data_IF_511228346220
#
_entry.id   IF_511228346220
#
_cell.length_a   1.000
_cell.length_b   1.000
_cell.length_c   1.000
_cell.angle_alpha   90.00
_cell.angle_beta   90.00
_cell.angle_gamma   90.00
#
_symmetry.space_group_name_H-M   'P 1'
#
loop_
_entity.id
_entity.type
_entity.pdbx_description
1 polymer ?
#
# COMPACT_ATOMS: atom_id res chain seq x y z
N UNK A 1 8.77 -16.72 -88.42
CA UNK A 1 7.69 -17.58 -87.73
C UNK A 1 8.04 -17.58 -85.97
N UNK A 2 6.86 -17.86 -85.46
CA UNK A 2 7.20 -17.28 -84.04
C UNK A 2 8.34 -17.87 -83.01
N UNK A 3 9.31 -16.98 -82.33
CA UNK A 3 10.32 -17.27 -81.17
C UNK A 3 9.24 -17.80 -80.14
N UNK A 4 8.77 -18.52 -78.95
CA UNK A 4 8.39 -18.47 -78.03
C UNK A 4 9.16 -19.01 -76.97
N UNK A 5 9.25 -17.35 -76.36
CA UNK A 5 10.63 -17.94 -74.88
C UNK A 5 9.65 -17.81 -73.74
N UNK A 6 10.03 -19.32 -73.26
CA UNK A 6 9.42 -19.66 -72.20
C UNK A 6 9.75 -18.59 -70.66
N UNK A 7 9.48 -17.92 -70.26
CA UNK A 7 9.64 -16.88 -68.83
C UNK A 7 9.42 -18.20 -67.93
N UNK A 8 11.01 -18.30 -67.32
CA UNK A 8 10.81 -18.72 -65.83
C UNK A 8 10.09 -17.99 -64.36
N UNK A 9 8.85 -18.15 -64.00
CA UNK A 9 8.23 -17.75 -62.72
C UNK A 9 9.27 -17.97 -61.74
N UNK A 10 10.38 -17.26 -61.50
CA UNK A 10 10.89 -17.17 -59.73
C UNK A 10 9.99 -17.50 -59.02
N UNK A 11 9.91 -18.07 -57.95
CA UNK A 11 9.11 -18.63 -56.82
C UNK A 11 10.01 -17.82 -55.67
N UNK A 12 9.30 -16.53 -55.11
CA UNK A 12 10.39 -15.87 -53.91
C UNK A 12 9.72 -16.12 -52.94
N UNK A 13 10.41 -17.08 -52.08
CA UNK A 13 10.03 -17.62 -50.79
C UNK A 13 10.38 -16.46 -50.04
N UNK A 14 9.63 -16.18 -48.93
CA UNK A 14 10.20 -14.77 -48.49
C UNK A 14 9.90 -15.77 -46.51
N UNK A 15 11.68 -16.05 -46.68
CA UNK A 15 11.35 -16.64 -45.10
C UNK A 15 11.33 -15.27 -44.54
N UNK A 16 11.01 -15.23 -43.55
CA UNK A 16 10.21 -14.80 -42.50
C UNK A 16 10.99 -15.20 -41.14
N UNK A 17 12.82 -14.53 -41.23
CA UNK A 17 13.09 -14.93 -40.16
C UNK A 17 12.56 -14.37 -38.86
N UNK A 18 11.90 -14.65 -38.11
CA UNK A 18 11.97 -14.21 -36.71
C UNK A 18 13.34 -13.88 -36.11
N UNK A 19 13.37 -12.65 -35.73
CA UNK A 19 14.62 -12.31 -35.05
C UNK A 19 13.68 -12.36 -33.34
N UNK A 20 14.25 -13.36 -32.71
CA UNK A 20 13.86 -13.17 -31.29
C UNK A 20 14.78 -11.67 -30.54
N UNK A 21 13.48 -10.53 -30.56
CA UNK A 21 13.60 -9.67 -29.65
C UNK A 21 13.92 -9.95 -28.34
N UNK A 22 15.20 -10.21 -27.78
CA UNK A 22 14.92 -9.71 -26.34
C UNK A 22 14.31 -9.19 -25.49
N UNK A 23 13.27 -10.10 -24.79
CA UNK A 23 12.48 -9.49 -23.96
C UNK A 23 13.00 -9.05 -22.87
N UNK A 24 13.90 -7.58 -23.25
CA UNK A 24 14.13 -6.64 -22.70
C UNK A 24 13.28 -5.40 -22.32
N UNK A 25 12.04 -5.40 -22.60
CA UNK A 25 11.33 -4.23 -22.06
C UNK A 25 10.41 -4.27 -21.48
N UNK A 26 10.65 -5.18 -20.21
CA UNK A 26 9.66 -4.88 -18.90
C UNK A 26 9.75 -4.69 -18.07
N UNK A 27 11.81 -4.46 -17.52
CA UNK A 27 12.13 -3.62 -16.15
C UNK A 27 11.97 -2.15 -16.42
N UNK A 28 10.73 -1.67 -15.92
CA UNK A 28 10.22 -0.85 -15.36
C UNK A 28 10.71 -0.44 -13.86
N UNK A 29 12.04 0.52 -14.56
CA UNK A 29 13.51 0.69 -12.92
C UNK A 29 12.58 0.04 -12.10
N UNK A 30 12.73 -1.01 -11.15
CA UNK A 30 12.35 -1.09 -10.37
C UNK A 30 12.69 -0.78 -9.18
N UNK A 31 14.21 0.01 -8.71
CA UNK A 31 14.97 0.62 -8.13
C UNK A 31 15.02 2.01 -8.35
N UNK A 32 15.24 2.79 -7.24
CA UNK A 32 15.75 4.55 -7.35
C UNK A 32 14.33 4.85 -7.10
N UNK A 33 14.12 6.30 -6.75
CA UNK A 33 13.37 6.93 -6.21
C UNK A 33 11.93 7.00 -7.18
N UNK A 34 11.66 6.94 -8.06
CA UNK A 34 10.86 6.73 -9.27
C UNK A 34 10.01 5.59 -9.14
N UNK A 35 10.91 4.48 -8.03
CA UNK A 35 9.99 3.23 -8.48
C UNK A 35 8.49 3.30 -7.01
N UNK A 36 9.15 4.01 -5.98
CA UNK A 36 8.29 4.54 -4.77
C UNK A 36 6.91 5.44 -4.71
N UNK A 37 7.22 6.18 -6.28
CA UNK A 37 6.27 6.90 -6.30
C UNK A 37 5.01 6.54 -7.58
N UNK A 38 4.87 5.78 -7.77
CA UNK A 38 3.91 4.80 -8.42
C UNK A 38 2.38 5.09 -7.84
N UNK A 39 1.10 4.76 -8.94
CA UNK A 39 -0.38 4.95 -7.88
C UNK A 39 -0.01 3.77 -7.16
N UNK A 40 -0.62 3.72 -5.66
CA UNK A 40 -1.80 2.73 -4.80
C UNK A 40 -1.47 1.46 -5.58
N UNK A 41 -1.17 0.55 -4.55
CA UNK A 41 -1.32 -1.06 -5.46
C UNK A 41 -0.74 -1.65 -6.32
N UNK A 42 0.42 -0.43 -7.06
CA UNK A 42 0.92 -0.95 -8.40
C UNK A 42 2.09 -2.10 -7.85
N UNK A 43 2.67 -1.87 -6.61
CA UNK A 43 3.74 -2.81 -6.02
C UNK A 43 3.49 -3.95 -4.92
N UNK A 44 1.97 -4.91 -5.20
CA UNK A 44 1.37 -4.92 -4.75
C UNK A 44 2.01 -6.91 -4.58
N UNK A 45 2.45 -7.20 -5.56
CA UNK A 45 2.66 -8.49 -5.71
C UNK A 45 4.53 -8.29 -5.37
N UNK A 46 5.18 -7.30 -5.36
CA UNK A 46 6.54 -7.20 -5.30
C UNK A 46 6.70 -7.09 -3.55
N UNK A 47 5.49 -6.37 -3.24
CA UNK A 47 5.54 -6.15 -1.57
C UNK A 47 5.05 -7.25 -0.88
N UNK A 48 4.21 -8.37 -2.01
CA UNK A 48 3.96 -9.73 -1.13
C UNK A 48 4.57 -10.97 -1.01
N UNK A 49 5.31 -10.78 -2.48
CA UNK A 49 5.99 -12.39 -2.82
C UNK A 49 7.68 -11.83 -3.00
N UNK A 50 7.94 -12.98 -2.64
CA UNK A 50 9.84 -12.64 -2.64
C UNK A 50 10.36 -12.87 -3.74
N UNK A 51 10.09 -13.04 -5.04
CA UNK A 51 10.12 -13.09 -6.28
C UNK A 51 11.28 -12.24 -7.25
N UNK A 52 11.24 -10.60 -6.32
CA UNK A 52 12.13 -9.54 -6.49
C UNK A 52 12.86 -9.09 -5.45
N UNK A 53 11.69 -9.14 -4.10
CA UNK A 53 12.27 -8.08 -3.08
C UNK A 53 12.02 -9.23 -2.18
N UNK A 54 13.64 -9.85 -1.31
CA UNK A 54 13.22 -11.08 -0.43
C UNK A 54 13.26 -10.25 1.23
N UNK A 55 13.60 -9.03 0.86
CA UNK A 55 13.67 -8.46 2.40
C UNK A 55 12.73 -6.78 2.27
N UNK A 56 12.30 -6.46 3.35
CA UNK A 56 11.85 -5.37 3.27
C UNK A 56 11.78 -4.20 4.56
N UNK A 57 12.03 -2.95 4.33
CA UNK A 57 12.26 -1.55 5.61
C UNK A 57 10.76 -1.00 5.37
N UNK A 58 10.46 -0.96 6.30
CA UNK A 58 9.51 0.40 7.17
C UNK A 58 10.16 1.27 7.31
N UNK A 59 10.31 2.51 6.72
CA UNK A 59 10.77 3.78 7.12
C UNK A 59 9.87 4.37 7.71
N UNK A 60 9.41 4.45 8.65
CA UNK A 60 8.52 4.93 10.11
C UNK A 60 8.72 6.51 10.36
N UNK A 61 7.96 7.15 9.99
CA UNK A 61 8.63 8.77 10.34
C UNK A 61 7.04 9.28 11.26
N UNK A 62 7.66 9.94 12.08
CA UNK A 62 6.63 10.35 12.84
C UNK A 62 7.26 12.12 13.27
N UNK A 63 6.07 12.60 13.68
CA UNK A 63 6.34 14.46 14.35
C UNK A 63 6.55 14.51 15.55
N UNK A 64 7.64 14.98 16.16
CA UNK A 64 7.82 14.99 17.85
C UNK A 64 6.74 15.13 18.40
N UNK A 65 6.09 14.12 19.27
CA UNK A 65 5.06 13.69 19.89
C UNK A 65 4.35 12.57 19.77
N UNK A 66 3.89 12.89 18.59
CA UNK A 66 3.17 11.52 17.26
C UNK A 66 4.26 10.19 17.11
N UNK A 67 4.66 9.51 17.81
CA UNK A 67 5.49 8.37 17.13
C UNK A 67 4.29 6.89 17.93
N UNK A 68 3.55 6.56 16.90
CA UNK A 68 2.55 5.40 17.18
C UNK A 68 2.78 4.32 18.62
N UNK A 69 2.35 3.85 19.27
CA UNK A 69 2.86 3.03 20.06
C UNK A 69 3.68 1.92 19.59
N UNK A 70 4.28 1.29 20.28
CA UNK A 70 5.07 0.49 19.99
C UNK A 70 4.55 -0.87 19.79
N UNK A 71 3.00 -0.92 20.49
CA UNK A 71 2.12 -2.15 19.94
C UNK A 71 1.64 -2.05 18.47
N UNK A 72 1.41 -0.75 18.59
CA UNK A 72 1.03 -1.04 16.72
C UNK A 72 1.44 -1.18 15.63
N UNK A 73 3.42 -0.84 15.99
CA UNK A 73 4.19 -0.83 15.51
C UNK A 73 4.42 -2.50 15.58
N UNK A 74 4.28 -3.40 16.58
CA UNK A 74 4.45 -4.60 16.70
C UNK A 74 3.46 -5.34 15.41
N UNK A 75 2.20 -4.91 16.01
CA UNK A 75 0.80 -5.57 15.67
C UNK A 75 1.01 -4.80 13.55
N UNK A 76 1.48 -3.77 13.40
CA UNK A 76 1.95 -3.92 11.63
C UNK A 76 2.92 -5.07 11.01
N UNK A 77 4.49 -5.41 12.01
CA UNK A 77 5.29 -5.89 11.70
C UNK A 77 4.50 -7.28 11.44
N UNK A 78 3.50 -7.69 12.31
CA UNK A 78 3.19 -9.47 12.46
C UNK A 78 2.19 -9.13 11.38
N UNK A 79 1.04 -8.44 11.16
CA UNK A 79 0.49 -8.68 9.84
C UNK A 79 1.28 -8.58 8.45
N UNK A 80 2.20 -7.77 8.14
CA UNK A 80 2.93 -8.48 7.23
C UNK A 80 3.67 -9.40 7.00
N UNK A 81 4.41 -10.17 8.07
CA UNK A 81 4.95 -10.93 8.64
C UNK A 81 3.99 -12.36 8.07
N UNK A 82 2.64 -11.55 8.28
CA UNK A 82 1.30 -13.06 8.58
C UNK A 82 1.31 -13.09 6.38
N UNK A 83 1.68 -11.75 6.04
CA UNK A 83 0.89 -11.82 4.65
C UNK A 83 1.59 -11.80 3.94
N UNK A 84 3.08 -11.68 3.76
CA UNK A 84 4.12 -11.61 2.66
C UNK A 84 5.05 -13.12 2.77
N UNK A 85 6.18 -12.79 2.00
CA UNK A 85 6.96 -13.56 2.11
C UNK A 85 8.04 -12.35 1.89
N UNK A 86 9.10 -12.79 2.72
CA UNK A 86 9.94 -12.06 3.30
C UNK A 86 11.17 -12.76 3.72
N UNK A 87 11.82 -13.81 3.22
CA UNK A 87 12.36 -15.06 3.99
C UNK A 87 13.57 -14.47 4.73
N UNK A 88 13.93 -12.67 3.61
CA UNK A 88 15.87 -12.14 4.81
C UNK A 88 14.99 -10.97 5.92
N UNK A 89 13.66 -11.01 5.70
CA UNK A 89 13.34 -10.32 7.24
C UNK A 89 12.48 -8.99 6.92
N UNK A 90 11.95 -8.23 7.79
CA UNK A 90 11.24 -7.00 7.85
C UNK A 90 11.91 -6.37 8.92
N UNK A 91 12.53 -5.06 8.83
CA UNK A 91 13.00 -4.42 9.08
C UNK A 91 12.21 -2.77 9.26
N UNK A 92 12.00 -2.12 10.79
CA UNK A 92 11.60 -1.12 10.61
C UNK A 92 13.00 -0.13 11.62
N UNK A 93 12.88 0.92 10.43
CA UNK A 93 13.78 2.20 10.68
C UNK A 93 12.68 2.74 11.46
N UNK A 94 13.06 3.70 12.61
CA UNK A 94 12.07 4.89 13.28
C UNK A 94 12.68 6.01 13.50
N UNK A 95 12.57 6.93 13.14
CA UNK A 95 12.55 8.68 13.06
C UNK A 95 11.90 9.35 12.99
N UNK A 96 12.07 10.64 14.07
CA UNK A 96 11.36 11.65 14.12
C UNK A 96 11.48 13.30 13.16
N UNK A 97 10.67 14.01 12.85
CA UNK A 97 11.03 15.17 12.26
C UNK A 97 10.33 16.10 12.90
N UNK A 98 10.71 17.72 12.95
CA UNK A 98 10.32 18.28 13.71
C UNK A 98 8.80 19.02 13.18
N UNK A 99 8.08 19.37 13.97
CA UNK A 99 6.40 19.69 13.37
C UNK A 99 6.73 20.43 11.76
N UNK A 100 5.73 20.23 11.23
CA UNK A 100 5.83 21.26 9.56
C UNK A 100 5.06 22.22 9.99
N UNK A 101 4.60 22.77 11.05
CA UNK A 101 3.74 23.63 11.64
C UNK A 101 2.40 23.73 11.06
N UNK A 102 2.15 22.80 10.77
CA UNK A 102 0.65 23.00 9.38
C UNK A 102 -0.62 22.41 10.29
N UNK A 103 -1.83 22.83 10.47
CA UNK A 103 -3.10 22.59 12.10
C UNK A 103 -4.04 21.35 10.52
N UNK A 104 -3.72 21.52 9.13
CA UNK A 104 -4.74 20.16 8.48
C UNK A 104 -3.52 20.25 7.09
N UNK A 105 -3.28 18.54 6.79
CA UNK A 105 -2.36 18.64 5.51
C UNK A 105 -3.69 18.09 4.42
N UNK A 106 -3.40 18.78 3.08
CA UNK A 106 -3.74 18.06 2.22
C UNK A 106 -2.51 16.70 1.59
N UNK A 107 -3.14 16.34 0.47
CA UNK A 107 -2.38 15.12 0.06
C UNK A 107 -1.10 15.24 -0.57
N UNK A 108 -0.55 16.36 -1.21
CA UNK A 108 0.13 17.43 -1.85
C UNK A 108 1.03 17.71 -0.91
N UNK A 109 1.20 17.82 0.12
CA UNK A 109 1.53 18.70 1.68
C UNK A 109 2.38 17.19 2.07
N UNK A 110 1.54 16.22 2.17
CA UNK A 110 1.96 14.63 2.43
C UNK A 110 3.00 14.06 1.59
N UNK A 111 3.39 14.23 0.20
CA UNK A 111 3.41 14.18 -0.77
C UNK A 111 5.05 14.67 -0.73
N UNK A 112 4.89 16.36 -0.34
CA UNK A 112 6.30 16.85 -0.28
C UNK A 112 6.64 16.64 1.20
N UNK A 113 6.29 16.54 2.11
CA UNK A 113 7.07 15.84 3.09
C UNK A 113 7.68 14.76 3.05
N UNK A 114 7.19 13.48 2.31
CA UNK A 114 7.78 12.56 1.70
C UNK A 114 8.71 12.96 1.05
N UNK A 115 8.71 13.54 0.12
CA UNK A 115 10.01 13.58 -0.80
C UNK A 115 11.29 14.62 -0.56
N UNK A 116 10.88 15.50 0.74
CA UNK A 116 11.76 16.32 1.66
C UNK A 116 12.74 15.34 2.64
N UNK A 117 11.76 14.09 3.10
CA UNK A 117 12.47 13.66 4.31
C UNK A 117 13.18 11.69 3.87
N UNK A 118 12.01 11.23 2.75
CA UNK A 118 12.35 9.92 2.54
C UNK A 118 13.73 9.93 2.66
N UNK A 119 14.29 8.63 3.20
CA UNK A 119 15.53 8.49 2.89
C UNK A 119 15.85 6.81 2.38
N UNK A 120 14.88 6.03 2.42
CA UNK A 120 14.87 4.19 2.34
C UNK A 120 14.34 4.67 1.07
N UNK A 121 14.59 3.87 -0.29
CA UNK A 121 14.16 3.86 -1.80
C UNK A 121 14.22 2.16 -1.87
N UNK A 122 13.48 1.43 -2.76
CA UNK A 122 14.08 -0.04 -3.11
C UNK A 122 15.54 0.01 -3.65
N UNK A 123 16.05 -0.65 -3.73
CA UNK A 123 17.50 -1.52 -3.69
C UNK A 123 17.18 -2.86 -4.53
N UNK A 124 18.07 -3.57 -4.72
CA UNK A 124 18.41 -4.82 -5.73
C UNK A 124 17.22 -5.99 -5.10
N UNK A 125 17.59 -6.03 -4.01
CA UNK A 125 16.61 -7.47 -2.98
C UNK A 125 15.63 -6.87 -2.19
N UNK A 126 15.67 -5.50 -1.54
CA UNK A 126 14.72 -4.75 -0.44
C UNK A 126 13.68 -4.00 -0.95
N UNK A 127 12.50 -4.17 -0.93
CA UNK A 127 11.33 -3.26 -0.77
C UNK A 127 11.41 -1.92 0.07
N UNK A 128 11.36 -0.70 0.15
CA UNK A 128 10.76 0.13 0.97
C UNK A 128 9.41 0.69 0.88
N UNK A 129 9.15 1.19 2.39
CA UNK A 129 7.63 1.27 2.44
C UNK A 129 8.13 2.61 3.06
N UNK A 130 7.13 3.43 3.10
CA UNK A 130 7.03 4.91 3.74
C UNK A 130 6.17 5.06 4.63
N UNK A 131 6.03 5.14 6.12
CA UNK A 131 5.35 5.52 6.79
C UNK A 131 5.14 6.48 7.68
N UNK A 132 4.31 7.36 7.26
CA UNK A 132 4.20 8.40 8.06
C UNK A 132 3.53 9.47 9.29
N UNK A 133 3.32 9.49 10.33
CA UNK A 133 2.63 10.12 11.37
C UNK A 133 2.33 11.18 11.44
N UNK A 134 1.30 12.09 11.04
CA UNK A 134 1.13 13.51 11.13
C UNK A 134 0.75 14.25 12.53
N UNK A 135 1.31 15.33 12.84
CA UNK A 135 0.70 16.46 14.30
C UNK A 135 -0.32 16.76 13.41
N UNK A 136 -1.34 16.90 12.38
CA UNK A 136 -2.80 17.59 12.26
C UNK A 136 -3.57 16.60 11.57
N UNK A 137 -4.23 17.11 11.20
CA UNK A 137 -5.97 16.54 10.64
C UNK A 137 -5.59 16.56 8.82
N UNK A 138 -6.50 15.51 8.14
CA UNK A 138 -6.52 15.80 6.41
C UNK A 138 -7.75 16.57 6.77
N UNK A 139 -6.76 17.21 5.28
CA UNK A 139 -7.52 18.67 5.19
C UNK A 139 -9.06 17.92 4.07
N UNK A 140 -9.07 16.58 4.17
CA UNK A 140 -10.41 16.31 3.48
C UNK A 140 -11.41 15.61 4.48
N UNK A 141 -11.02 16.26 5.68
CA UNK A 141 -12.20 16.34 6.80
C UNK A 141 -13.73 16.95 6.78
N UNK A 142 -14.40 16.80 6.76
CA UNK A 142 -15.88 16.98 6.65
C UNK A 142 -16.81 17.12 7.99
N UNK A 143 -17.91 17.81 8.05
CA UNK A 143 -18.84 17.98 9.20
C UNK A 143 -19.35 16.62 9.40
N UNK A 144 -19.42 15.86 8.42
CA UNK A 144 -19.85 14.38 8.72
C UNK A 144 -18.85 13.45 8.80
N UNK A 145 -17.42 13.52 8.84
CA UNK A 145 -16.36 12.41 8.80
C UNK A 145 -15.34 12.99 9.00
N UNK A 146 -14.61 12.58 9.51
CA UNK A 146 -12.96 12.59 9.39
C UNK A 146 -12.19 11.18 8.61
N UNK A 147 -10.76 11.44 8.51
CA UNK A 147 -10.42 10.68 7.83
C UNK A 147 -8.86 10.54 8.49
N UNK A 148 -8.71 9.26 8.70
CA UNK A 148 -8.00 8.57 9.60
C UNK A 148 -6.54 8.64 8.83
N UNK A 149 -6.50 7.75 7.84
CA UNK A 149 -5.16 7.16 7.54
C UNK A 149 -5.63 8.09 5.89
N UNK A 150 -4.74 7.21 5.21
CA UNK A 150 -4.00 7.85 3.18
C UNK A 150 -3.55 6.93 2.91
N UNK A 151 -3.21 5.78 2.31
CA UNK A 151 -2.37 5.35 1.46
C UNK A 151 -2.46 6.02 -0.44
N UNK A 152 -1.49 6.45 -0.44
CA UNK A 152 -1.66 7.77 -1.34
C UNK A 152 0.01 7.42 -2.21
N UNK A 153 0.50 6.16 -2.70
CA UNK A 153 1.62 5.49 -3.34
C UNK A 153 1.40 4.36 -3.38
N UNK A 154 2.17 3.70 -3.90
CA UNK A 154 2.18 2.15 -4.31
C UNK A 154 2.98 1.87 -2.64
N UNK A 155 3.90 2.46 -2.32
CA UNK A 155 4.92 2.04 -1.29
C UNK A 155 4.39 3.24 0.22
N UNK A 156 4.00 3.78 0.07
CA UNK A 156 3.53 5.39 0.93
C UNK A 156 2.08 5.31 1.42
N UNK A 157 2.27 5.68 2.76
CA UNK A 157 0.90 6.11 3.73
C UNK A 157 1.03 6.73 4.77
N UNK A 158 -0.11 7.75 5.16
CA UNK A 158 -0.07 8.48 5.69
C UNK A 158 -1.08 8.36 7.01
N UNK A 159 -0.62 8.42 8.57
CA UNK A 159 -1.56 8.27 9.47
C UNK A 159 -2.05 9.82 9.84
N UNK A 160 -2.98 9.99 10.51
CA UNK A 160 -3.28 11.45 10.80
C UNK A 160 -3.05 11.28 12.79
N UNK A 161 -2.24 10.91 12.77
CA UNK A 161 -2.13 10.88 14.45
C UNK A 161 -2.56 11.57 15.74
N UNK A 162 -3.07 13.24 15.11
CA UNK A 162 -3.26 14.06 16.00
C UNK A 162 -4.57 13.50 16.16
N UNK A 163 -5.38 13.22 15.16
CA UNK A 163 -6.63 12.54 14.90
C UNK A 163 -7.15 11.58 15.73
N UNK A 164 -5.98 11.03 15.18
CA UNK A 164 -6.15 9.23 16.52
C UNK A 164 -5.90 9.91 17.79
N UNK A 165 -5.30 10.76 17.87
CA UNK A 165 -5.07 11.06 19.36
C UNK A 165 -6.32 11.58 20.46
N UNK A 166 -7.34 12.64 19.54
CA UNK A 166 -8.14 12.67 20.18
C UNK A 166 -9.43 12.24 20.18
N UNK A 167 -9.11 10.37 19.42
CA UNK A 167 -10.29 9.66 19.91
C UNK A 167 -9.52 8.39 20.54
N UNK A 168 -8.78 8.77 21.88
CA UNK A 168 -8.20 7.85 22.58
C UNK A 168 -7.66 7.93 23.19
N UNK A 169 -7.49 9.33 23.98
CA UNK A 169 -6.93 10.26 24.85
C UNK A 169 -7.53 10.20 26.15
N UNK A 170 -9.04 9.81 26.32
CA UNK A 170 -10.15 9.52 27.46
C UNK A 170 -10.62 7.81 27.63
N UNK A 171 -10.88 7.66 29.41
CA UNK A 171 -10.66 6.77 29.61
C UNK A 171 -12.14 5.89 28.88
N UNK A 172 -13.25 6.16 28.05
CA UNK A 172 -14.39 5.65 27.82
C UNK A 172 -14.24 5.78 26.02
N UNK A 173 -12.94 6.04 25.30
CA UNK A 173 -12.59 5.57 24.16
C UNK A 173 -12.08 4.62 23.51
N UNK A 174 -11.75 4.57 22.40
CA UNK A 174 -10.87 3.23 22.15
C UNK A 174 -9.53 3.12 22.48
N UNK A 175 -9.31 2.22 22.41
CA UNK A 175 -7.63 1.79 22.98
C UNK A 175 -6.66 2.38 21.96
N UNK A 176 -5.94 3.10 21.72
CA UNK A 176 -4.94 3.90 21.20
C UNK A 176 -4.28 2.91 20.05
N UNK A 177 -3.96 1.81 20.57
CA UNK A 177 -2.87 0.66 20.30
C UNK A 177 -4.09 -0.23 19.39
N UNK A 178 -5.43 -0.36 19.60
CA UNK A 178 -6.51 -1.18 18.67
C UNK A 178 -6.69 0.00 17.33
N UNK A 179 -6.83 0.91 17.95
CA UNK A 179 -6.78 2.08 16.70
C UNK A 179 -5.93 2.44 15.79
N UNK A 180 -5.09 2.66 16.37
CA UNK A 180 -3.58 2.94 15.31
C UNK A 180 -2.99 1.65 14.63
N UNK A 181 -3.19 0.43 15.75
CA UNK A 181 -3.24 -0.81 14.63
C UNK A 181 -4.05 -1.06 13.38
N UNK A 182 -5.57 -0.76 13.35
CA UNK A 182 -6.70 -0.97 12.81
C UNK A 182 -6.52 -0.19 11.78
N UNK A 183 -5.61 1.32 11.84
CA UNK A 183 -6.08 2.53 10.61
C UNK A 183 -4.55 2.04 9.62
N UNK A 184 -3.39 1.49 10.38
CA UNK A 184 -2.14 1.06 9.87
C UNK A 184 -2.71 -0.20 9.02
N UNK A 185 -3.10 -1.09 9.40
CA UNK A 185 -3.07 -2.34 8.76
C UNK A 185 -4.22 -2.10 7.79
N UNK A 186 -5.38 -1.47 7.44
CA UNK A 186 -6.37 -1.01 6.57
C UNK A 186 -5.51 -0.35 5.25
N UNK A 187 -5.08 0.90 5.92
CA UNK A 187 -4.21 1.58 5.02
C UNK A 187 -2.91 0.85 4.33
N UNK A 188 -2.57 -0.03 4.81
CA UNK A 188 -1.66 -0.83 4.33
C UNK A 188 -1.72 -2.15 3.31
N UNK A 189 -3.72 -2.50 3.92
CA UNK A 189 -4.13 -2.82 2.55
C UNK A 189 -4.49 -2.22 1.92
N UNK A 190 -4.91 -1.33 1.32
CA UNK A 190 -4.67 -0.74 0.11
C UNK A 190 -3.52 -0.92 -0.66
N UNK A 191 -2.14 -0.61 -0.18
CA UNK A 191 -0.80 -0.77 -0.38
C UNK A 191 -0.65 -1.79 -0.95
N UNK A 192 -0.97 -3.04 -0.67
CA UNK A 192 -1.00 -4.37 -0.97
C UNK A 192 -2.28 -4.58 -1.93
N UNK A 193 -2.67 -3.76 -2.29
CA UNK A 193 -3.80 -3.96 -3.74
C UNK A 193 -5.63 -4.46 -3.42
N UNK A 194 -5.54 -4.55 -2.31
CA UNK A 194 -6.85 -4.42 -1.29
C UNK A 194 -7.59 -2.75 -2.01
N UNK A 195 -9.03 -3.67 -1.92
CA UNK A 195 -9.34 -4.00 -2.74
C UNK A 195 -9.62 -3.71 -3.88
N UNK A 196 -9.47 -3.76 -4.74
CA UNK A 196 -9.52 -3.59 -6.51
C UNK A 196 -8.55 -2.37 -7.06
N UNK A 197 -7.53 -2.45 -6.25
CA UNK A 197 -6.57 -1.38 -6.04
C UNK A 197 -5.26 -1.97 -6.78
N UNK A 198 -4.69 -2.92 -6.86
CA UNK A 198 -3.60 -3.90 -7.43
C UNK A 198 -4.27 -5.28 -7.30
N UNK A 199 -4.56 -6.11 -6.36
CA UNK A 199 -4.77 -7.70 -6.38
C UNK A 199 -6.00 -7.55 -7.19
N UNK A 200 -5.88 -8.82 -7.98
CA UNK A 200 -7.38 -9.02 -8.55
C UNK A 200 -7.78 -9.38 -7.58
N UNK A 201 -9.05 -9.29 -7.13
CA UNK A 201 -10.59 -10.06 -6.76
C UNK A 201 -10.64 -11.49 -7.37
N UNK A 202 -10.61 -12.61 -6.26
CA UNK A 202 -10.94 -13.55 -6.70
C UNK A 202 -12.07 -14.01 -6.80
N UNK A 203 -13.11 -13.37 -5.76
CA UNK A 203 -14.60 -13.00 -5.75
C UNK A 203 -14.75 -11.16 -5.59
N UNK A 204 -16.11 -11.17 -6.25
CA UNK A 204 -17.03 -9.73 -5.78
C UNK A 204 -16.70 -9.36 -4.93
N UNK A 205 -16.35 -8.76 -4.27
CA UNK A 205 -16.64 -8.26 -2.51
C UNK A 205 -16.01 -6.87 -2.22
N UNK A 206 -16.15 -5.94 -3.40
CA UNK A 206 -15.87 -4.53 -3.10
C UNK A 206 -17.75 -3.84 -2.49
N UNK A 207 -17.44 -3.05 -1.96
CA UNK A 207 -18.32 -1.83 -1.42
C UNK A 207 -18.55 -1.71 -2.80
N UNK A 208 -20.17 -1.41 -3.03
CA UNK A 208 -20.37 -0.52 -4.42
C UNK A 208 -20.48 1.10 -3.86
N UNK A 209 -21.06 1.06 -2.80
CA UNK A 209 -21.01 2.64 -2.27
C UNK A 209 -19.71 3.17 -1.20
N UNK A 210 -18.71 2.27 -1.20
CA UNK A 210 -17.79 2.83 -0.44
C UNK A 210 -16.55 1.91 -1.40
N UNK A 211 -16.28 2.17 -2.93
CA UNK A 211 -15.21 1.86 -3.38
C UNK A 211 -14.13 1.94 -3.25
N UNK A 212 -13.03 0.59 -3.29
CA UNK A 212 -11.87 0.23 -2.85
C UNK A 212 -11.95 -0.39 -1.19
N UNK A 213 -13.26 -0.33 -1.27
CA UNK A 213 -13.21 -1.24 0.62
C UNK A 213 -13.83 -2.62 0.24
N UNK A 214 -13.99 -3.49 1.17
CA UNK A 214 -14.48 -4.67 1.22
C UNK A 214 -15.77 -4.60 2.16
N UNK A 215 -17.18 -5.19 1.13
CA UNK A 215 -18.45 -5.35 1.97
C UNK A 215 -18.93 -6.04 2.71
N UNK A 216 -17.49 -6.73 3.52
CA UNK A 216 -18.07 -7.54 4.67
C UNK A 216 -17.44 -6.74 6.01
N UNK A 217 -18.46 -6.36 6.95
CA UNK A 217 -18.37 -5.60 8.22
C UNK A 217 -17.44 -6.05 8.72
N UNK A 218 -17.48 -7.19 8.94
CA UNK A 218 -15.82 -7.50 9.98
C UNK A 218 -14.87 -7.46 9.44
N UNK A 219 -14.71 -7.12 8.10
CA UNK A 219 -13.46 -7.03 7.55
C UNK A 219 -12.57 -5.88 7.80
N UNK A 220 -11.27 -6.23 7.92
CA UNK A 220 -10.60 -4.58 8.25
C UNK A 220 -10.45 -4.10 7.19
N UNK A 221 -10.94 -4.49 5.97
CA UNK A 221 -10.85 -3.33 4.79
C UNK A 221 -12.49 -2.81 4.58
N UNK A 222 -13.15 -3.03 5.26
CA UNK A 222 -14.45 -2.76 5.47
C UNK A 222 -14.40 -0.40 5.27
N UNK A 223 -14.85 -0.08 5.46
CA UNK A 223 -14.54 1.12 4.74
C UNK A 223 -14.52 2.04 6.23
N UNK A 224 -15.61 1.87 7.38
CA UNK A 224 -15.91 2.32 8.34
C UNK A 224 -14.15 2.39 9.25
N UNK A 225 -13.50 1.52 8.76
CA UNK A 225 -12.36 1.41 9.53
C UNK A 225 -11.03 2.25 9.32
N UNK A 226 -11.34 3.82 8.71
CA UNK A 226 -10.53 4.63 8.24
C UNK A 226 -11.40 5.79 8.72
N UNK A 227 -12.56 6.03 9.40
CA UNK A 227 -13.52 6.56 9.13
C UNK A 227 -14.17 7.11 10.94
N UNK A 228 -14.09 8.37 11.70
CA UNK A 228 -14.32 8.59 12.76
C UNK A 228 -15.54 8.04 13.66
N UNK A 229 -16.77 7.52 12.67
CA UNK A 229 -17.74 6.55 12.65
C UNK A 229 -17.69 5.36 13.15
N UNK A 230 -16.11 5.03 12.47
CA UNK A 230 -16.03 3.30 12.64
C UNK A 230 -15.30 3.58 13.80
N UNK A 231 -14.80 4.33 14.78
CA UNK A 231 -13.63 4.52 16.24
C UNK A 231 -14.38 3.81 17.16
N UNK A 232 -16.24 4.54 16.88
CA UNK A 232 -16.86 4.27 17.90
C UNK A 232 -16.83 2.47 18.05
N UNK A 233 -16.94 2.00 17.25
CA UNK A 233 -17.23 0.22 16.95
C UNK A 233 -15.83 -0.11 17.95
N UNK A 234 -14.84 0.18 18.01
CA UNK A 234 -14.08 -0.41 18.62
C UNK A 234 -13.60 0.27 19.88
N UNK A 235 -15.02 0.73 20.64
CA UNK A 235 -14.75 1.00 22.08
C UNK A 235 -15.03 -0.14 22.82
N UNK A 236 -13.90 -0.35 24.36
CA UNK A 236 -13.68 -2.03 24.56
C UNK A 236 -13.58 -2.97 23.93
N UNK A 237 -13.17 -2.86 22.87
CA UNK A 237 -12.78 -3.77 21.88
C UNK A 237 -10.87 -4.20 22.15
N UNK A 238 -10.41 -5.20 22.43
CA UNK A 238 -9.18 -5.75 22.89
C UNK A 238 -7.75 -5.83 21.87
N UNK A 239 -8.86 -5.58 20.37
CA UNK A 239 -7.81 -6.18 19.57
C UNK A 239 -8.73 -5.62 17.92
N UNK A 240 -7.18 -5.13 16.89
CA UNK A 240 -8.09 -4.58 15.91
C UNK A 240 -8.51 -5.71 14.62
N UNK A 241 -9.45 -5.54 14.23
CA UNK A 241 -9.93 -6.27 12.72
C UNK A 241 -9.00 -7.23 11.74
N UNK A 242 -9.33 -8.05 11.34
CA UNK A 242 -8.73 -8.75 10.30
C UNK A 242 -9.44 -8.67 9.70
N UNK A 243 -8.06 -8.87 8.30
CA UNK A 243 -8.50 -9.48 6.88
C UNK A 243 -9.59 -10.73 7.03
N UNK A 244 -11.12 -10.63 6.44
CA UNK A 244 -11.32 -11.81 6.11
C UNK A 244 -10.97 -12.61 5.36
N UNK A 245 -12.08 -13.56 4.62
CA UNK A 245 -11.39 -14.81 3.40
C UNK A 245 -10.98 -14.16 2.81
N UNK A 246 -11.84 -13.45 2.11
CA UNK A 246 -12.10 -12.99 0.42
C UNK A 246 -10.68 -12.34 -0.02
N UNK A 247 -10.45 -11.18 1.21
CA UNK A 247 -9.62 -10.51 1.10
C UNK A 247 -7.99 -11.00 0.90
N UNK A 248 -7.95 -12.16 2.26
CA UNK A 248 -7.47 -13.26 2.16
C UNK A 248 -7.07 -14.05 0.63
N UNK A 249 -7.99 -14.37 -0.23
CA UNK A 249 -7.74 -15.38 -0.99
C UNK A 249 -7.18 -13.99 -2.04
N UNK A 250 -7.20 -13.12 -1.86
CA UNK A 250 -6.90 -11.72 -3.12
C UNK A 250 -5.50 -11.86 -2.76
N UNK A 251 -4.67 -11.84 -2.06
CA UNK A 251 -3.26 -11.55 -1.37
C UNK A 251 -2.51 -12.37 -1.68
N UNK A 252 -3.48 -14.04 -1.80
CA UNK A 252 -2.65 -15.29 -2.04
C UNK A 252 -2.67 -15.62 -3.00
N UNK A 253 -3.95 -15.38 -3.81
CA UNK A 253 -3.50 -15.17 -5.59
C UNK A 253 -2.41 -14.07 -5.91
N UNK A 254 -2.38 -13.37 -5.21
CA UNK A 254 -1.14 -12.47 -5.76
C UNK A 254 0.10 -12.48 -4.91
N UNK A 255 0.95 -13.42 -4.43
CA UNK A 255 1.43 -14.09 -4.31
C UNK A 255 1.76 -13.83 -3.25
N UNK A 256 1.17 -13.42 -1.92
CA UNK A 256 1.20 -13.86 -0.63
C UNK A 256 0.77 -15.02 0.02
N UNK A 257 0.98 -14.38 1.22
CA UNK A 257 0.34 -15.87 2.01
C UNK A 257 -0.90 -15.67 2.69
#
# INVERSE_FOLDING_TARGET
>A
MKHYFLIPILLVTLLLSCSKEDSAEANQELTGVTANQQPTGTSSNHLLSDAVFSSMVVELVYVEGFKPTQTAINNFVNFLEERTYKPNGITVVTRSIVSPGMSSYTTQDIIDIENANRTKYNTEDQIAVWAFFADGQSANNTANGVVLGTAYRNTSFVIYEETLHSYSDSAFEANRDVLETTVITHEFGHILGLTNLGAAMQTNHEDTEHPKHCNDEDCLMYWSAETGSGMENLIGVSTAPQLDSQCIADLQANGGK
#
